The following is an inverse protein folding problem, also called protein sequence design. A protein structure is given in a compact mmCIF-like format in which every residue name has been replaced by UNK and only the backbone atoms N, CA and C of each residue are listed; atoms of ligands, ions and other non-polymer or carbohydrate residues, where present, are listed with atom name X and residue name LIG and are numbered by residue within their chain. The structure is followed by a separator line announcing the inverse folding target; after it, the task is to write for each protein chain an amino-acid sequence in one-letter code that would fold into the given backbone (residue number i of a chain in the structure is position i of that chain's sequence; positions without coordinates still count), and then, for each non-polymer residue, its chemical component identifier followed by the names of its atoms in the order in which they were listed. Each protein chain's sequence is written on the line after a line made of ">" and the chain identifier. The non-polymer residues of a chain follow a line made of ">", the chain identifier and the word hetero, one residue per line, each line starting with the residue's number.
data_IF_288011694344
#
_entry.id   IF_288011694344
#
_cell.length_a   1.000
_cell.length_b   1.000
_cell.length_c   1.000
_cell.angle_alpha   90.00
_cell.angle_beta   90.00
_cell.angle_gamma   90.00
#
_symmetry.space_group_name_H-M   'P 1'
#
loop_
_entity.id
_entity.type
_entity.pdbx_description
1 polymer ?
#
# COMPACT_ATOMS: atom_id res chain seq x y z
N UNK A 1 12.23 -22.29 3.36
CA UNK A 1 11.38 -20.74 3.94
C UNK A 1 12.74 -19.51 4.01
N UNK A 2 13.34 -19.09 2.87
CA UNK A 2 14.03 -17.87 2.69
C UNK A 2 13.83 -16.59 3.87
N UNK A 3 14.74 -15.96 4.63
CA UNK A 3 14.51 -15.44 5.71
C UNK A 3 13.78 -13.89 4.73
N UNK A 4 12.49 -13.61 5.19
CA UNK A 4 12.22 -12.61 4.44
C UNK A 4 13.00 -11.69 4.54
N UNK A 5 13.21 -10.64 3.47
CA UNK A 5 14.16 -9.21 3.32
C UNK A 5 13.18 -8.44 4.10
N UNK A 6 13.49 -7.65 5.14
CA UNK A 6 12.29 -6.95 5.40
C UNK A 6 12.98 -5.79 4.98
N UNK A 7 11.56 -4.90 4.34
CA UNK A 7 11.63 -3.77 3.64
C UNK A 7 12.63 -2.58 3.93
N UNK A 8 13.48 -1.35 3.48
CA UNK A 8 14.16 -0.76 4.10
C UNK A 8 13.17 0.57 4.55
N UNK A 9 13.19 1.15 5.58
CA UNK A 9 12.76 2.33 6.45
C UNK A 9 12.43 3.14 5.17
N UNK A 10 13.15 3.40 3.90
CA UNK A 10 12.90 4.11 2.97
C UNK A 10 11.60 3.41 2.42
N UNK A 11 11.70 2.24 1.72
CA UNK A 11 11.04 1.88 0.93
C UNK A 11 9.36 1.50 1.42
N UNK A 12 9.38 1.63 2.88
CA UNK A 12 8.34 1.67 4.04
C UNK A 12 7.72 3.34 3.79
N UNK A 13 8.47 3.95 4.20
CA UNK A 13 7.83 5.70 3.62
C UNK A 13 7.05 5.63 2.01
N UNK A 14 8.11 5.53 1.15
CA UNK A 14 7.94 5.52 -0.28
C UNK A 14 6.24 4.74 -0.23
N UNK A 15 5.78 3.44 -0.11
CA UNK A 15 4.68 2.85 0.21
C UNK A 15 3.57 3.68 1.04
N UNK A 16 4.07 4.05 1.62
CA UNK A 16 2.88 5.08 2.84
C UNK A 16 2.64 6.11 1.63
N UNK A 17 3.39 6.79 1.38
CA UNK A 17 3.01 7.98 0.53
C UNK A 17 2.42 7.73 -0.94
N UNK A 18 2.47 6.74 -1.17
CA UNK A 18 1.69 6.07 -3.09
C UNK A 18 0.50 5.36 -2.27
N UNK A 19 0.27 4.95 -0.99
CA UNK A 19 -0.94 4.36 -0.78
C UNK A 19 -1.99 5.94 -0.36
N UNK A 20 -1.42 6.60 0.19
CA UNK A 20 -2.22 8.41 0.66
C UNK A 20 -2.36 9.06 -0.57
N UNK A 21 -1.63 8.78 -1.43
CA UNK A 21 -1.57 9.61 -3.34
C UNK A 21 -2.92 8.75 -3.82
N UNK A 22 -2.64 7.43 -3.78
CA UNK A 22 -3.70 6.04 -4.36
C UNK A 22 -4.79 6.82 -3.87
N UNK A 23 -5.16 6.76 -2.65
CA UNK A 23 -6.61 7.11 -1.97
C UNK A 23 -7.41 8.37 -2.11
N UNK A 24 -6.33 9.33 -2.03
CA UNK A 24 -6.99 10.46 -2.49
C UNK A 24 -7.00 10.63 -3.84
N UNK A 25 -6.62 9.89 -4.70
CA UNK A 25 -7.46 10.14 -6.23
C UNK A 25 -8.37 9.38 -6.59
N UNK A 26 -8.60 8.29 -6.27
CA UNK A 26 -9.70 7.28 -5.87
C UNK A 26 -10.26 8.22 -5.29
N UNK A 27 -10.72 8.84 -3.78
CA UNK A 27 -11.68 9.24 -3.50
C UNK A 27 -12.21 10.71 -4.32
N UNK A 28 -10.99 11.50 -4.70
CA UNK A 28 -11.53 13.43 -4.88
C UNK A 28 -11.70 13.23 -6.65
N UNK A 29 -11.11 12.22 -7.21
CA UNK A 29 -11.34 12.26 -8.73
C UNK A 29 -12.03 11.50 -9.31
N UNK A 30 -12.13 9.76 -8.85
CA UNK A 30 -12.96 9.20 -9.54
C UNK A 30 -14.46 9.53 -9.01
N UNK A 31 -15.28 10.21 -8.31
CA UNK A 31 -16.52 10.26 -8.10
C UNK A 31 -16.57 11.25 -9.39
N UNK A 32 -15.82 12.06 -9.62
CA UNK A 32 -15.91 13.22 -10.91
C UNK A 32 -16.61 12.38 -12.17
N UNK A 33 -15.78 11.39 -12.33
CA UNK A 33 -16.65 10.41 -13.64
C UNK A 33 -17.83 9.78 -13.17
N UNK A 34 -18.61 10.25 -13.85
CA UNK A 34 -19.87 9.62 -13.63
C UNK A 34 -20.24 8.16 -13.53
N UNK A 35 -19.28 6.67 -13.26
CA UNK A 35 -19.36 5.71 -13.35
C UNK A 35 -18.38 4.83 -12.70
N UNK A 36 -18.00 5.36 -11.80
CA UNK A 36 -16.33 5.13 -11.33
C UNK A 36 -16.62 3.30 -11.05
N UNK A 37 -17.38 2.33 -11.15
CA UNK A 37 -17.18 0.90 -11.20
C UNK A 37 -16.21 0.55 -11.88
N UNK A 38 -16.21 0.70 -13.52
CA UNK A 38 -16.10 0.47 -14.79
C UNK A 38 -15.16 1.05 -15.00
N UNK A 39 -14.85 2.01 -14.94
CA UNK A 39 -13.73 3.19 -15.18
C UNK A 39 -12.68 2.67 -15.88
N UNK A 40 -12.47 2.35 -17.39
CA UNK A 40 -10.99 1.62 -17.47
C UNK A 40 -9.75 2.70 -16.69
N UNK A 41 -10.05 3.57 -16.61
CA UNK A 41 -8.71 4.69 -15.51
C UNK A 41 -8.82 4.09 -14.34
N UNK A 42 -9.56 3.68 -13.56
CA UNK A 42 -10.33 3.41 -12.37
C UNK A 42 -9.14 1.90 -12.14
N UNK A 43 -9.56 1.10 -13.20
CA UNK A 43 -8.91 -0.07 -13.14
C UNK A 43 -7.46 0.17 -13.19
N UNK A 44 -6.91 1.10 -14.62
CA UNK A 44 -5.50 0.85 -14.28
C UNK A 44 -4.67 1.84 -13.26
N UNK A 45 -5.31 2.55 -12.63
CA UNK A 45 -4.30 3.44 -11.43
C UNK A 45 -4.56 2.02 -10.14
N UNK A 46 -5.17 0.91 -10.03
CA UNK A 46 -5.54 0.00 -9.25
C UNK A 46 -4.43 -0.66 -9.50
N UNK A 47 -4.01 -1.61 -10.67
CA UNK A 47 -3.63 -2.05 -11.09
C UNK A 47 -2.25 -1.92 -11.05
N UNK A 48 -1.92 -0.34 -11.02
CA UNK A 48 -0.77 0.18 -11.11
C UNK A 48 0.22 0.42 -9.76
N UNK A 49 -0.62 0.76 -8.69
CA UNK A 49 -0.62 0.76 -7.35
C UNK A 49 -0.16 -0.23 -6.73
N UNK A 50 -1.40 -1.56 -6.89
CA UNK A 50 -0.74 -3.00 -6.73
C UNK A 50 0.23 -3.47 -7.31
N UNK A 51 1.30 -3.51 -8.28
CA UNK A 51 2.35 -3.73 -9.14
C UNK A 51 2.85 -2.81 -8.18
N UNK A 52 3.14 -1.51 -8.02
CA UNK A 52 4.03 -0.87 -7.26
C UNK A 52 4.16 -0.98 -5.49
N UNK A 53 3.25 -1.36 -5.30
CA UNK A 53 3.26 -1.93 -3.58
C UNK A 53 4.14 -3.00 -3.47
N UNK A 54 3.48 -4.32 -4.83
CA UNK A 54 4.18 -5.31 -4.77
C UNK A 54 5.86 -5.50 -4.59
N UNK A 55 5.87 -4.38 -5.66
CA UNK A 55 7.79 -4.08 -6.03
C UNK A 55 8.79 -3.54 -4.38
N UNK A 56 7.40 -2.83 -3.81
CA UNK A 56 7.94 -1.90 -2.89
C UNK A 56 8.24 -3.13 -1.50
N UNK A 57 7.09 -3.51 -1.05
CA UNK A 57 7.12 -4.57 -0.21
C UNK A 57 7.29 -5.61 -0.26
N UNK A 58 7.01 -6.48 -1.54
CA UNK A 58 7.09 -7.82 -1.85
C UNK A 58 5.55 -8.06 -2.06
N UNK A 59 5.82 -9.89 -2.13
CA UNK A 59 3.98 -10.06 -2.43
C UNK A 59 3.10 -10.12 -1.23
N UNK A 60 2.02 -9.82 -0.45
CA UNK A 60 1.18 -9.59 0.65
C UNK A 60 0.30 -10.43 0.17
N UNK A 61 -0.55 -11.34 0.89
CA UNK A 61 -2.30 -11.74 0.61
C UNK A 61 -2.92 -10.44 1.18
N UNK A 62 -2.36 -9.66 2.00
CA UNK A 62 -3.18 -8.57 1.80
C UNK A 62 -3.27 -7.36 0.88
N UNK A 63 -2.95 -7.74 -0.24
CA UNK A 63 -3.32 -6.96 -1.35
C UNK A 63 -4.48 -7.32 -2.33
N UNK A 64 -4.87 -8.85 -1.51
CA UNK A 64 -6.01 -9.40 -2.22
C UNK A 64 -7.40 -9.25 -2.06
N UNK A 65 -8.09 -8.49 -0.34
CA UNK A 65 -8.71 -8.17 -0.37
C UNK A 65 -8.69 -6.35 -1.08
N UNK A 66 -7.78 -5.79 -1.28
CA UNK A 66 -8.42 -4.51 -1.83
C UNK A 66 -8.29 -4.32 -3.41
N UNK A 67 -8.09 -5.93 -3.78
CA UNK A 67 -8.54 -5.48 -6.01
C UNK A 67 -10.01 -6.54 -5.70
N UNK A 68 -9.98 -7.25 -4.65
CA UNK A 68 -11.50 -7.82 -4.33
C UNK A 68 -12.61 -6.63 -4.07
N UNK A 69 -11.83 -5.54 -3.32
CA UNK A 69 -12.96 -4.23 -2.60
C UNK A 69 -13.09 -3.54 -3.95
N UNK A 70 -12.17 -3.42 -4.70
CA UNK A 70 -12.61 -2.42 -5.93
C UNK A 70 -13.94 -2.93 -6.82
N UNK A 71 -14.18 -4.86 -6.67
CA UNK A 71 -15.57 -4.89 -7.34
C UNK A 71 -16.81 -4.70 -6.75
N UNK A 72 -16.94 -3.36 -5.92
CA UNK A 72 -18.26 -3.68 -4.61
C UNK A 72 -17.77 -1.78 -4.87
N UNK A 73 -18.71 -1.07 -5.62
CA UNK A 73 -18.17 0.83 -6.20
C UNK A 73 -18.75 1.72 -4.72
N UNK A 74 -18.88 0.92 -3.61
CA UNK A 74 -19.15 1.65 -2.32
C UNK A 74 -17.97 1.47 -1.83
N UNK A 75 -16.95 0.83 -1.47
CA UNK A 75 -15.77 0.45 -0.99
C UNK A 75 -14.48 1.77 -1.37
N UNK A 76 -14.43 2.04 -2.57
CA UNK A 76 -13.54 3.13 -3.46
C UNK A 76 -13.63 4.95 -2.21
N UNK A 77 -14.32 4.41 -1.48
CA UNK A 77 -14.79 6.17 -0.61
C UNK A 77 -13.81 5.43 0.72
N UNK A 78 -13.54 4.37 0.80
CA UNK A 78 -12.58 4.03 1.95
C UNK A 78 -11.12 3.78 1.88
N UNK A 79 -9.99 4.36 2.90
CA UNK A 79 -8.71 4.35 2.22
C UNK A 79 -7.93 2.73 2.33
N UNK A 80 -8.23 2.77 1.38
CA UNK A 80 -8.11 0.89 1.88
C UNK A 80 -6.01 0.26 1.31
N UNK A 81 -6.03 1.25 0.35
CA UNK A 81 -4.83 1.52 0.51
C UNK A 81 -3.49 1.50 1.59
N UNK A 82 -4.12 2.46 1.82
CA UNK A 82 -3.57 3.16 3.48
C UNK A 82 -3.87 1.98 4.26
N UNK A 83 -4.97 1.59 4.12
CA UNK A 83 -5.14 0.67 5.55
C UNK A 83 -4.00 -0.89 5.41
N UNK A 84 -3.88 -0.90 4.18
CA UNK A 84 -3.35 -2.43 3.34
C UNK A 84 -2.09 -2.01 4.17
N UNK A 85 -1.36 -1.31 3.15
CA UNK A 85 0.11 -0.21 4.02
C UNK A 85 -0.02 -0.17 5.29
N UNK A 86 -0.51 -0.09 5.93
CA UNK A 86 0.11 0.50 7.35
C UNK A 86 -0.45 -1.26 8.27
N UNK A 87 -1.20 -2.12 7.74
CA UNK A 87 -1.01 -3.53 7.80
C UNK A 87 -0.08 -4.02 8.20
N UNK A 88 0.50 -3.87 6.59
CA UNK A 88 1.28 -4.69 6.12
C UNK A 88 2.64 -4.37 7.00
N UNK A 89 3.38 -3.04 6.95
CA UNK A 89 4.24 -2.17 7.81
C UNK A 89 4.37 -2.25 9.18
N UNK A 90 3.32 -2.46 9.75
CA UNK A 90 3.22 -2.70 11.47
C UNK A 90 4.11 -3.95 11.91
N UNK A 91 4.81 -3.10 12.43
CA UNK A 91 6.47 -4.28 13.08
C UNK A 91 7.20 -3.66 12.12
N UNK A 92 7.75 -3.28 11.43
CA UNK A 92 9.26 -2.69 10.68
C UNK A 92 9.87 -1.70 11.87
N UNK A 93 9.63 -1.60 13.18
CA UNK A 93 10.21 -1.28 14.03
C UNK A 93 11.44 -1.49 13.93
N UNK A 94 12.04 -0.70 13.26
CA UNK A 94 13.73 -0.07 13.47
C UNK A 94 14.38 -1.05 14.76
N UNK A 95 15.42 -1.96 14.14
CA UNK A 95 16.33 -2.74 14.33
C UNK A 95 17.32 -1.90 14.69
N UNK A 96 17.43 -0.79 15.58
CA UNK A 96 18.67 0.13 15.75
C UNK A 96 19.93 -1.07 15.59
N UNK A 97 20.55 -0.77 14.76
CA UNK A 97 22.04 -1.24 14.64
C UNK A 97 22.48 0.09 15.32
N UNK A 98 23.09 -0.03 16.82
CA UNK A 98 23.35 0.93 17.86
C UNK A 98 23.39 0.66 19.13
N UNK A 99 23.73 -0.84 19.48
CA UNK A 99 23.75 -1.21 21.08
C UNK A 99 25.08 -1.68 21.27
N UNK A 100 26.25 -1.39 21.23
CA UNK A 100 27.85 -1.47 22.02
C UNK A 100 28.68 -0.78 21.55
N UNK A 101 28.83 0.52 22.08
CA UNK A 101 30.64 1.15 22.11
C UNK A 101 30.48 1.42 23.44
N UNK A 102 31.71 0.47 24.25
CA UNK A 102 31.66 1.06 25.70
C UNK A 102 32.22 -0.42 26.51
N UNK A 103 33.29 -0.38 26.86
CA UNK A 103 33.99 -1.18 27.83
C UNK A 103 34.96 -1.96 27.18
N UNK A 104 35.88 -1.38 27.11
CA UNK A 104 37.22 -1.32 27.86
C UNK A 104 37.78 -2.51 28.80
#
# INVERSE_FOLDING_TARGET
>A
MSPRTQPSPARVWAARLVAVAADAVQIFAVPAFLGGAASPLNDALDIGVGIVMIALLGWHIAFLPTLVAELVPVLDIFPTWTAAVLFVTRGSRWRQPGGRVGGA
#
